data_IF_543394348895
#
_entry.id   IF_543394348895
#
_cell.length_a   1.000
_cell.length_b   1.000
_cell.length_c   1.000
_cell.angle_alpha   90.00
_cell.angle_beta   90.00
_cell.angle_gamma   90.00
#
_symmetry.space_group_name_H-M   'P 1'
#
loop_
_entity.id
_entity.type
_entity.pdbx_description
1 polymer ?
#
# COMPACT_ATOMS: atom_id res chain seq x y z
N UNK A 1 3.31 3.58 -13.90
CA UNK A 1 4.54 4.34 -13.85
C UNK A 1 4.87 5.98 -14.14
N UNK A 2 4.96 6.50 -13.53
CA UNK A 2 5.37 7.73 -14.14
C UNK A 2 6.11 7.79 -15.55
N UNK A 3 6.25 7.10 -16.40
CA UNK A 3 7.16 7.16 -17.76
C UNK A 3 6.64 8.60 -18.11
N UNK A 4 7.59 9.47 -17.96
CA UNK A 4 8.06 10.58 -18.87
C UNK A 4 8.77 9.85 -20.15
N UNK A 5 7.79 10.38 -21.12
CA UNK A 5 8.44 10.10 -22.12
C UNK A 5 9.15 11.60 -23.01
N UNK A 6 10.30 11.21 -23.10
CA UNK A 6 10.75 12.46 -23.50
C UNK A 6 11.37 11.98 -25.21
N UNK A 7 10.17 12.72 -26.22
CA UNK A 7 10.62 12.66 -27.56
C UNK A 7 12.24 12.99 -28.06
N UNK A 8 13.52 12.20 -28.19
CA UNK A 8 14.39 12.78 -28.20
C UNK A 8 15.24 13.40 -29.73
N UNK A 9 14.04 12.42 -30.55
CA UNK A 9 13.86 12.55 -31.83
C UNK A 9 12.68 12.10 -32.87
N UNK A 10 12.83 12.54 -34.04
CA UNK A 10 11.35 11.75 -34.88
C UNK A 10 12.19 9.83 -35.00
N UNK A 11 11.23 9.58 -34.07
CA UNK A 11 11.58 7.50 -34.00
C UNK A 11 12.33 7.37 -32.62
N UNK A 12 12.94 8.50 -31.89
CA UNK A 12 13.51 8.37 -30.56
C UNK A 12 12.91 8.59 -29.03
N UNK A 13 12.32 7.74 -29.00
CA UNK A 13 11.69 7.68 -27.17
C UNK A 13 12.82 7.77 -25.74
N UNK A 14 13.11 8.46 -25.80
CA UNK A 14 14.22 8.50 -24.36
C UNK A 14 13.10 7.99 -22.98
N UNK A 15 13.42 6.61 -22.05
CA UNK A 15 12.26 6.42 -21.24
C UNK A 15 13.42 7.16 -19.69
N UNK A 16 12.41 7.98 -19.38
CA UNK A 16 13.09 7.96 -18.17
C UNK A 16 12.31 7.51 -17.00
N UNK A 17 13.21 6.47 -16.55
CA UNK A 17 13.04 6.00 -15.01
C UNK A 17 12.92 6.95 -14.36
N UNK A 18 11.78 8.00 -13.64
CA UNK A 18 11.51 8.04 -12.13
C UNK A 18 11.61 6.80 -11.04
N UNK A 19 12.70 6.75 -10.14
CA UNK A 19 11.85 6.01 -9.01
C UNK A 19 10.46 7.13 -8.21
N UNK A 20 9.50 6.44 -8.34
CA UNK A 20 7.88 6.88 -7.63
C UNK A 20 7.12 7.99 -8.43
N UNK A 21 6.34 7.18 -8.71
CA UNK A 21 5.17 8.19 -9.11
C UNK A 21 4.90 9.46 -8.28
N UNK A 22 4.57 10.45 -8.89
CA UNK A 22 4.45 11.75 -8.18
C UNK A 22 3.41 11.35 -7.28
N UNK A 23 2.44 10.84 -7.46
CA UNK A 23 0.91 10.14 -7.20
C UNK A 23 1.31 9.55 -5.21
N UNK A 24 2.44 8.51 -5.53
CA UNK A 24 3.09 7.50 -4.36
C UNK A 24 3.67 8.56 -3.48
N UNK A 25 4.74 9.83 -3.75
CA UNK A 25 5.34 10.61 -3.19
C UNK A 25 4.16 11.47 -2.26
N UNK A 26 3.25 12.30 -2.84
CA UNK A 26 1.87 12.52 -1.87
C UNK A 26 1.31 11.87 -1.11
N UNK A 27 1.06 10.50 -1.55
CA UNK A 27 0.64 9.43 -0.54
C UNK A 27 1.42 9.20 0.69
N UNK A 28 2.90 9.09 0.27
CA UNK A 28 3.36 9.12 1.37
C UNK A 28 3.75 10.19 2.41
N UNK A 29 3.78 11.44 1.80
CA UNK A 29 3.76 12.72 2.19
C UNK A 29 2.28 13.01 3.42
N UNK A 30 1.28 12.20 2.60
CA UNK A 30 0.00 12.24 3.17
C UNK A 30 0.20 11.62 3.97
N UNK A 31 1.20 10.34 4.35
CA UNK A 31 1.04 9.35 5.16
C UNK A 31 1.85 9.77 6.63
N UNK A 32 2.61 10.54 6.64
CA UNK A 32 3.27 10.86 7.20
C UNK A 32 2.90 12.40 7.93
N UNK A 33 2.28 13.41 7.68
CA UNK A 33 1.56 13.97 7.89
C UNK A 33 0.59 13.99 8.94
N UNK A 34 -0.37 12.57 8.53
CA UNK A 34 -1.49 12.53 9.13
C UNK A 34 -0.58 11.86 10.51
N UNK A 35 0.43 11.09 10.70
CA UNK A 35 0.97 10.91 11.88
C UNK A 35 1.51 12.00 13.01
N UNK A 36 1.85 12.47 12.15
CA UNK A 36 2.51 13.72 12.69
C UNK A 36 1.26 14.42 13.18
N UNK A 37 0.29 14.48 12.83
CA UNK A 37 -0.80 15.49 13.11
C UNK A 37 -1.37 14.52 14.34
N UNK A 38 -1.61 13.00 14.23
CA UNK A 38 -1.48 12.46 15.50
C UNK A 38 -0.75 12.43 16.67
N UNK A 39 0.32 12.34 16.09
CA UNK A 39 1.54 12.60 17.45
C UNK A 39 1.30 14.01 18.31
N UNK A 40 1.68 15.60 17.15
CA UNK A 40 0.79 16.35 18.07
C UNK A 40 -0.53 16.45 18.71
N UNK A 41 -1.44 15.79 18.43
CA UNK A 41 -2.71 15.64 19.29
C UNK A 41 -2.38 15.31 20.28
N UNK A 42 -2.01 13.58 20.28
CA UNK A 42 -1.46 12.91 21.60
C UNK A 42 -0.41 13.60 22.67
N UNK A 43 0.55 13.96 21.67
CA UNK A 43 1.76 14.53 22.79
C UNK A 43 1.43 15.87 23.59
N UNK A 44 -0.15 17.13 22.78
CA UNK A 44 -0.49 18.06 23.86
C UNK A 44 -1.47 17.85 25.14
N UNK A 45 -2.20 16.34 24.72
CA UNK A 45 -2.89 15.98 25.81
C UNK A 45 -2.31 15.41 26.54
N UNK A 46 -1.38 13.88 26.38
CA UNK A 46 -0.64 13.56 27.16
C UNK A 46 0.64 14.08 27.80
N UNK A 47 1.14 14.79 27.41
CA UNK A 47 2.72 15.94 27.61
C UNK A 47 3.31 14.16 27.48
N UNK A 48 3.32 13.43 27.31
CA UNK A 48 4.02 12.15 27.24
C UNK A 48 4.77 11.52 25.90
N UNK A 49 5.95 11.97 25.58
CA UNK A 49 6.72 10.97 24.48
C UNK A 49 6.41 9.57 23.96
N UNK A 50 6.32 8.88 25.11
CA UNK A 50 5.78 7.47 24.60
C UNK A 50 4.99 7.19 23.70
N UNK A 51 3.54 7.70 24.61
CA UNK A 51 2.15 7.42 23.90
C UNK A 51 1.94 8.18 22.55
N UNK A 52 2.42 9.18 22.99
CA UNK A 52 2.80 10.18 20.88
C UNK A 52 3.63 10.06 20.54
N UNK A 53 4.42 9.53 20.20
CA UNK A 53 5.31 8.52 19.18
C UNK A 53 4.79 7.41 19.19
N UNK A 54 4.62 6.11 19.42
CA UNK A 54 4.01 5.34 19.65
C UNK A 54 2.48 5.42 18.48
N UNK A 55 1.71 6.45 18.98
CA UNK A 55 -0.01 6.55 18.42
C UNK A 55 1.23 7.04 16.65
N UNK A 56 1.33 7.98 16.61
CA UNK A 56 1.97 8.85 15.59
C UNK A 56 2.26 7.67 14.93
N UNK A 57 3.95 7.24 14.99
CA UNK A 57 4.66 5.70 14.40
C UNK A 57 2.90 4.89 14.00
N UNK A 58 2.51 4.69 14.72
CA UNK A 58 1.36 3.12 14.57
C UNK A 58 0.32 4.02 13.37
N UNK A 59 -0.12 5.87 13.38
CA UNK A 59 -1.00 5.76 12.15
C UNK A 59 -0.36 6.20 10.76
N UNK A 60 1.33 6.29 11.35
CA UNK A 60 1.56 6.56 9.88
C UNK A 60 1.63 5.37 9.13
N UNK A 61 2.35 3.82 9.88
CA UNK A 61 1.93 2.62 9.86
C UNK A 61 0.55 2.13 8.84
N UNK A 62 -0.43 2.63 10.05
CA UNK A 62 -1.94 2.41 9.31
C UNK A 62 -1.93 3.24 7.59
N UNK A 63 -2.43 4.15 7.73
CA UNK A 63 -2.57 4.78 6.36
C UNK A 63 -1.51 4.42 5.19
N UNK A 64 -0.05 4.28 5.82
CA UNK A 64 1.01 3.76 4.63
C UNK A 64 0.32 2.34 4.48
N UNK A 65 0.27 1.14 5.50
CA UNK A 65 -0.24 -0.43 5.23
C UNK A 65 -1.03 -0.26 4.42
N UNK A 66 -2.43 0.65 4.35
CA UNK A 66 -3.53 0.85 3.70
C UNK A 66 -3.27 1.08 2.01
N UNK A 67 -2.76 1.82 2.13
CA UNK A 67 -2.13 2.04 0.47
C UNK A 67 -1.08 1.25 -0.19
N UNK A 68 -0.74 0.65 0.56
CA UNK A 68 0.05 -0.70 0.11
C UNK A 68 -0.52 -1.92 -0.16
N UNK A 69 -1.46 -2.39 0.31
CA UNK A 69 -2.45 -3.56 0.80
C UNK A 69 -3.51 -3.16 -0.55
N UNK A 70 -3.89 -2.31 -0.93
CA UNK A 70 -4.46 -1.70 -2.35
C UNK A 70 -3.97 -1.50 -3.59
N UNK A 71 -2.63 -1.45 -3.37
CA UNK A 71 -1.57 -1.33 -4.24
C UNK A 71 -1.28 -2.69 -4.73
N UNK A 72 -1.00 -3.72 -4.27
CA UNK A 72 -1.15 -5.17 -3.81
C UNK A 72 -1.98 -5.77 -4.54
N UNK A 73 -3.29 -5.49 -3.96
CA UNK A 73 -4.82 -6.29 -4.61
C UNK A 73 -4.40 -5.74 -6.42
N UNK A 74 -4.48 -4.45 -6.38
CA UNK A 74 -4.58 -3.62 -7.94
C UNK A 74 -3.76 -4.81 -9.17
N UNK A 75 -2.50 -5.11 -8.20
CA UNK A 75 -1.34 -5.52 -9.22
C UNK A 75 -1.19 -7.01 -9.36
N UNK A 76 -2.04 -7.79 -8.65
CA UNK A 76 -2.46 -9.43 -8.48
C UNK A 76 -3.96 -9.35 -9.80
N UNK A 77 -4.92 -8.40 -9.94
CA UNK A 77 -5.78 -7.94 -10.47
C UNK A 77 -5.11 -8.39 -12.21
N UNK A 78 -4.26 -8.02 -12.36
CA UNK A 78 -3.46 -7.92 -13.48
C UNK A 78 -2.95 -8.80 -14.55
N UNK A 79 -2.86 -10.15 -13.45
CA UNK A 79 -2.07 -11.62 -13.59
C UNK A 79 -3.18 -12.68 -14.89
N UNK A 80 -4.60 -12.56 -14.68
CA UNK A 80 -5.22 -13.46 -15.13
C UNK A 80 -5.18 -12.88 -16.92
N UNK A 81 -4.65 -12.17 -17.43
CA UNK A 81 -4.47 -11.52 -19.09
C UNK A 81 -3.19 -11.99 -19.44
N UNK A 82 -2.39 -12.85 -18.95
CA UNK A 82 -1.26 -12.90 -19.15
C UNK A 82 -0.45 -14.46 -19.49
N UNK A 83 -0.30 -14.87 -20.97
CA UNK A 83 0.02 -16.62 -21.06
C UNK A 83 1.46 -16.15 -21.35
N UNK A 84 2.58 -17.25 -20.91
CA UNK A 84 3.51 -17.82 -21.59
C UNK A 84 5.19 -16.86 -21.26
N UNK A 85 5.41 -16.21 -21.87
CA UNK A 85 6.82 -15.66 -21.40
C UNK A 85 6.53 -14.22 -20.93
N UNK A 86 5.38 -13.48 -21.31
CA UNK A 86 5.10 -12.00 -20.57
C UNK A 86 4.20 -12.46 -19.42
N UNK A 87 3.70 -13.35 -19.06
CA UNK A 87 3.08 -13.87 -17.61
C UNK A 87 4.44 -14.01 -16.70
N UNK A 88 5.65 -14.97 -17.20
CA UNK A 88 6.77 -15.01 -16.34
C UNK A 88 7.64 -13.32 -16.01
N UNK A 89 7.24 -12.74 -17.05
CA UNK A 89 8.13 -11.65 -16.80
C UNK A 89 7.68 -10.38 -15.67
N UNK A 90 6.16 -10.65 -16.07
CA UNK A 90 5.39 -9.61 -15.38
C UNK A 90 5.63 -10.25 -14.01
N UNK A 91 5.41 -11.42 -13.79
CA UNK A 91 5.42 -12.30 -11.92
C UNK A 91 6.84 -12.02 -11.51
N UNK A 92 8.26 -12.05 -12.13
CA UNK A 92 9.21 -11.85 -11.56
C UNK A 92 8.95 -10.19 -11.40
N UNK A 93 9.00 -9.19 -11.77
CA UNK A 93 8.78 -7.57 -11.79
C UNK A 93 7.92 -7.61 -10.91
N UNK A 94 6.68 -7.74 -11.08
CA UNK A 94 5.24 -7.72 -9.60
C UNK A 94 6.07 -8.33 -7.90
N UNK A 95 6.49 -9.37 -8.10
CA UNK A 95 6.85 -10.37 -6.88
C UNK A 95 7.87 -9.19 -6.50
N UNK A 96 8.98 -8.75 -7.22
CA UNK A 96 10.37 -7.89 -7.03
C UNK A 96 9.64 -6.61 -6.19
N UNK A 97 8.83 -5.72 -6.74
CA UNK A 97 7.93 -4.57 -6.73
C UNK A 97 7.32 -4.90 -5.19
N UNK A 98 6.75 -6.30 -5.01
CA UNK A 98 5.75 -6.54 -3.60
C UNK A 98 7.36 -6.77 -2.56
N UNK A 99 8.25 -7.69 -3.02
CA UNK A 99 9.24 -7.74 -1.80
C UNK A 99 9.72 -6.17 -1.75
N UNK A 100 9.84 -5.41 -2.55
CA UNK A 100 10.83 -4.06 -2.18
C UNK A 100 9.16 -3.13 -1.17
N UNK A 101 8.51 -3.54 -1.78
CA UNK A 101 7.16 -2.69 -0.43
C UNK A 101 7.53 -3.39 0.57
N UNK A 102 7.68 -4.67 0.67
CA UNK A 102 7.59 -5.49 2.26
C UNK A 102 9.04 -5.34 2.99
N UNK A 103 10.00 -5.14 2.16
CA UNK A 103 11.13 -4.51 2.85
C UNK A 103 10.90 -3.26 3.21
N UNK A 104 10.24 -1.86 2.26
CA UNK A 104 10.30 -0.85 2.94
C UNK A 104 9.13 -0.59 4.13
N UNK A 105 8.12 -1.77 3.99
CA UNK A 105 7.24 -1.81 5.07
C UNK A 105 8.19 -2.11 6.77
N UNK A 106 8.65 -3.10 6.28
CA UNK A 106 9.72 -3.68 7.45
C UNK A 106 10.68 -2.56 7.88
N UNK A 107 11.36 -1.78 7.17
CA UNK A 107 12.38 -0.97 7.38
C UNK A 107 11.34 0.11 8.49
N UNK A 108 10.16 0.85 8.10
CA UNK A 108 9.36 1.47 8.59
C UNK A 108 9.30 1.16 10.09
N UNK A 109 8.45 -0.32 9.93
CA UNK A 109 8.57 -0.33 11.44
C UNK A 109 9.76 -0.85 12.64
N UNK A 110 11.23 -1.55 11.90
CA UNK A 110 11.94 -1.52 12.61
C UNK A 110 12.70 0.21 12.90
N UNK A 111 12.42 1.67 12.44
CA UNK A 111 12.82 3.01 12.55
C UNK A 111 11.82 2.65 13.90
N UNK A 112 10.50 2.43 14.05
CA UNK A 112 9.79 3.02 14.92
C UNK A 112 9.65 2.43 16.40
N UNK A 113 10.80 1.27 16.18
CA UNK A 113 10.86 0.36 17.02
C UNK A 113 11.75 0.83 17.57
N UNK A 114 13.17 1.42 16.43
CA UNK A 114 14.30 1.92 17.26
C UNK A 114 14.10 3.69 18.10
N UNK A 115 12.99 4.01 17.25
CA UNK A 115 12.80 5.55 18.16
C UNK A 115 12.02 5.09 19.76
N UNK A 116 11.32 4.52 19.76
CA UNK A 116 10.46 4.22 20.87
C UNK A 116 10.97 3.79 21.76
N UNK A 117 12.31 2.84 21.21
CA UNK A 117 13.43 2.00 22.43
C UNK A 117 14.19 3.20 22.97
N UNK A 118 14.45 4.42 22.27
CA UNK A 118 15.44 5.00 22.64
C UNK A 118 14.60 6.19 23.30
N UNK A 119 13.27 6.26 23.70
CA UNK A 119 12.52 7.17 24.80
C UNK A 119 13.02 6.92 26.17
N UNK A 120 12.76 7.98 27.33
CA UNK A 120 13.05 7.53 28.39
C UNK A 120 11.85 6.76 29.24
N UNK A 121 11.68 5.87 29.29
CA UNK A 121 10.83 5.16 29.88
C UNK A 121 11.32 3.37 30.28
N UNK A 122 10.26 2.85 31.52
CA UNK A 122 10.89 2.06 31.64
C UNK A 122 9.80 0.79 32.01
N UNK A 123 9.75 -0.71 31.99
CA UNK A 123 8.57 -1.66 32.14
C UNK A 123 8.39 -2.82 31.05
N UNK A 124 8.05 -3.50 31.17
CA UNK A 124 8.04 -4.56 30.41
C UNK A 124 7.02 -4.83 28.93
N UNK A 125 5.91 -3.89 29.23
CA UNK A 125 4.81 -3.19 27.87
C UNK A 125 5.30 -2.20 27.03
N UNK A 126 6.38 -0.94 27.68
CA UNK A 126 7.03 -0.22 27.04
C UNK A 126 8.38 -0.52 26.37
N UNK A 127 9.09 -1.67 27.08
CA UNK A 127 10.27 -2.15 26.51
C UNK A 127 9.84 -3.28 25.16
N UNK A 128 9.12 -4.41 25.27
CA UNK A 128 8.87 -5.41 24.75
C UNK A 128 7.64 -5.46 23.80
N UNK A 129 6.32 -4.37 23.90
CA UNK A 129 5.06 -4.48 22.95
C UNK A 129 4.80 -3.10 21.99
N UNK A 130 5.01 -2.27 23.91
CA UNK A 130 5.38 -0.75 22.17
C UNK A 130 6.05 -0.71 21.45
N UNK A 131 7.25 -1.33 20.76
CA UNK A 131 7.93 -1.10 20.00
C UNK A 131 7.44 -1.54 19.00
N UNK A 132 6.65 -2.91 18.88
CA UNK A 132 6.19 -4.11 18.13
C UNK A 132 4.74 -3.27 17.62
N UNK A 133 4.33 -2.26 17.90
CA UNK A 133 2.91 -2.25 17.77
C UNK A 133 2.56 -1.74 16.31
N UNK A 134 3.53 -0.54 15.77
CA UNK A 134 3.30 0.46 14.45
C UNK A 134 3.27 -0.79 13.46
N UNK A 135 4.34 -1.66 14.14
CA UNK A 135 4.52 -3.04 12.73
C UNK A 135 3.15 -3.71 12.81
N UNK A 136 2.61 -4.30 13.60
CA UNK A 136 1.31 -4.79 13.60
C UNK A 136 0.38 -4.21 13.22
N UNK A 137 0.17 -3.07 13.48
CA UNK A 137 -0.62 -1.98 13.20
C UNK A 137 -0.39 -1.85 11.72
N UNK A 138 0.90 -1.59 11.21
CA UNK A 138 1.23 -1.43 9.54
C UNK A 138 0.61 -2.81 8.63
N UNK A 139 1.03 -4.00 9.29
CA UNK A 139 0.58 -5.19 9.00
C UNK A 139 -0.75 -5.13 8.65
N UNK A 140 -1.05 -5.42 9.32
CA UNK A 140 -3.23 -5.51 9.92
C UNK A 140 -3.48 -4.82 8.95
N UNK A 141 -3.77 -3.48 8.50
CA UNK A 141 -3.84 -2.50 7.58
C UNK A 141 -3.48 -2.52 6.13
N UNK A 142 -2.34 -3.24 6.18
CA UNK A 142 -1.95 -3.50 4.76
C UNK A 142 -2.81 -4.72 4.06
N UNK A 143 -3.41 -5.74 5.06
CA UNK A 143 -4.53 -6.80 5.10
C UNK A 143 -5.92 -6.11 4.78
N UNK A 144 -5.99 -5.60 5.54
CA UNK A 144 -7.28 -4.80 5.23
C UNK A 144 -7.39 -3.66 4.29
N UNK A 145 -6.39 -3.26 3.34
CA UNK A 145 -5.86 -2.60 2.18
C UNK A 145 -6.28 -3.67 1.15
N UNK A 146 -6.07 -4.85 1.19
CA UNK A 146 -6.12 -5.61 0.08
C UNK A 146 -7.46 -5.98 0.25
N UNK A 147 -7.86 -6.61 1.15
CA UNK A 147 -9.30 -7.08 1.36
C UNK A 147 -10.42 -6.03 0.55
N UNK A 148 -10.41 -4.69 1.17
CA UNK A 148 -10.93 -3.65 0.58
C UNK A 148 -11.09 -3.50 -0.73
N UNK A 149 -9.99 -3.73 -1.26
CA UNK A 149 -9.92 -3.44 -2.91
C UNK A 149 -10.69 -4.91 -3.45
N UNK A 150 -10.61 -6.22 -2.88
CA UNK A 150 -10.93 -7.27 -3.31
C UNK A 150 -12.74 -7.52 -3.35
N UNK A 151 -13.42 -7.30 -2.05
CA UNK A 151 -14.81 -7.12 -1.96
C UNK A 151 -15.18 -6.74 -3.10
N UNK A 152 -15.39 -4.98 -3.40
CA UNK A 152 -16.20 -4.78 -4.70
C UNK A 152 -16.06 -5.68 -6.36
N UNK A 153 -14.77 -6.56 -6.13
CA UNK A 153 -14.73 -7.13 -7.19
C UNK A 153 -15.61 -8.89 -7.35
N UNK A 154 -15.82 -9.02 -5.80
CA UNK A 154 -16.83 -10.60 -5.38
C UNK A 154 -18.11 -10.19 -5.84
N UNK A 155 -18.87 -8.93 -6.30
CA UNK A 155 -20.04 -9.25 -6.95
C UNK A 155 -19.83 -9.93 -8.22
N UNK A 156 -21.03 -10.85 -7.93
CA UNK A 156 -21.28 -11.40 -9.20
C UNK A 156 -22.04 -10.71 -10.17
N UNK A 157 -20.99 -10.30 -11.47
CA UNK A 157 -22.18 -9.78 -12.64
C UNK A 157 -23.21 -10.77 -12.88
N UNK A 158 -24.24 -10.11 -12.88
CA UNK A 158 -26.21 -10.61 -12.97
C UNK A 158 -25.24 -11.64 -14.45
N UNK A 159 -25.86 -12.85 -14.91
CA UNK A 159 -25.66 -13.14 -15.88
C UNK A 159 -26.27 -13.01 -17.01
N UNK A 160 -25.54 -12.15 -17.86
CA UNK A 160 -26.14 -11.94 -19.31
C UNK A 160 -27.89 -12.34 -19.44
N UNK A 161 -28.38 -11.80 -19.71
CA UNK A 161 -29.74 -11.93 -20.48
C UNK A 161 -29.09 -12.99 -21.58
N UNK A 162 -29.50 -14.37 -21.69
CA UNK A 162 -29.55 -14.75 -22.81
C UNK A 162 -30.27 -14.13 -23.98
N UNK A 163 -29.97 -13.25 -24.71
CA UNK A 163 -30.93 -13.16 -26.30
C UNK A 163 -31.84 -14.25 -26.73
N UNK A 164 -32.92 -14.03 -26.25
CA UNK A 164 -34.62 -14.72 -26.62
C UNK A 164 -33.91 -14.42 -28.82
N UNK A 165 -33.61 -15.40 -29.32
CA UNK A 165 -33.21 -15.54 -30.71
C UNK A 165 -35.17 -15.05 -31.65
N UNK A 166 -35.24 -13.97 -32.27
CA UNK A 166 -36.70 -13.63 -32.63
C UNK A 166 -36.78 -14.71 -33.51
N UNK A 167 -38.12 -15.16 -33.07
CA UNK A 167 -39.13 -16.16 -33.90
C UNK A 167 -39.01 -15.88 -35.07
N UNK A 168 -38.37 -16.59 -36.00
CA UNK A 168 -38.67 -17.01 -37.72
C UNK A 168 -39.55 -17.51 -38.04
N UNK A 169 -40.86 -16.66 -38.14
CA UNK A 169 -41.24 -17.49 -39.37
C UNK A 169 -43.11 -17.78 -39.00
N UNK A 170 -43.75 -16.86 -38.56
CA UNK A 170 -45.25 -17.46 -38.99
C UNK A 170 -45.39 -16.95 -40.46
N UNK A 171 -45.75 -17.79 -41.65
CA UNK A 171 -47.05 -17.32 -42.82
C UNK A 171 -48.21 -17.73 -42.93
#
# INVERSE_FOLDING_TARGET
MGRIEKQVSEGTVKYYWYPGDKREWKRAAISVGIGLGAFLVLYMMTRDLLPAVVGGTSVTAAVSGVNFGRRDARALTTFPTLTGRSARIAAVTQTGRAAWRGLVHGLGGATAAVLILNLPHAGVIADWILPVVPAVVGALAHQAGMLAEQLPAAKPEAPAATAVPAAEGAK
#
